data_IF_060091881744
#
_entry.id   IF_060091881744
#
_cell.length_a   1.000
_cell.length_b   1.000
_cell.length_c   1.000
_cell.angle_alpha   90.00
_cell.angle_beta   90.00
_cell.angle_gamma   90.00
#
_symmetry.space_group_name_H-M   'P 1'
#
loop_
_entity.id
_entity.type
_entity.pdbx_description
1 polymer ?
#
# COMPACT_ATOMS: atom_id res chain seq x y z
N UNK A 1 12.81 -0.80 -9.55
CA UNK A 1 13.92 -2.01 -8.84
C UNK A 1 12.93 -3.09 -9.69
N UNK A 2 13.45 -3.27 -10.50
CA UNK A 2 12.97 -5.27 -11.43
C UNK A 2 13.61 -5.97 -10.51
N UNK A 3 12.74 -6.42 -9.49
CA UNK A 3 13.21 -8.01 -9.07
C UNK A 3 12.58 -9.10 -9.72
N UNK A 4 13.12 -9.92 -10.33
CA UNK A 4 12.61 -10.85 -10.98
C UNK A 4 12.07 -12.01 -10.45
N UNK A 5 10.94 -12.41 -10.92
CA UNK A 5 10.06 -13.40 -10.09
C UNK A 5 10.62 -14.24 -9.69
N UNK A 6 11.47 -14.60 -10.63
CA UNK A 6 12.64 -16.26 -10.14
C UNK A 6 13.34 -15.70 -9.08
N UNK A 7 13.95 -15.03 -8.68
CA UNK A 7 14.65 -14.57 -7.99
C UNK A 7 13.87 -14.32 -6.62
N UNK A 8 12.61 -13.84 -6.32
CA UNK A 8 11.92 -14.12 -4.96
C UNK A 8 11.13 -15.64 -5.26
N UNK A 9 10.83 -16.27 -5.54
CA UNK A 9 10.84 -17.83 -5.83
C UNK A 9 12.06 -18.44 -5.07
N UNK A 10 12.99 -18.47 -5.73
CA UNK A 10 14.52 -19.06 -5.19
C UNK A 10 14.81 -18.59 -3.06
N UNK A 11 14.38 -17.08 -3.20
CA UNK A 11 14.10 -16.31 -1.93
C UNK A 11 13.20 -16.97 -0.56
N UNK A 12 11.53 -17.22 -1.42
CA UNK A 12 11.03 -18.33 -0.43
C UNK A 12 11.51 -19.74 -0.57
N UNK A 13 12.07 -19.99 -1.16
CA UNK A 13 12.74 -21.33 -0.98
C UNK A 13 13.95 -22.30 0.03
N UNK A 14 14.57 -21.04 0.06
CA UNK A 14 15.57 -20.49 1.01
C UNK A 14 14.94 -20.06 2.62
N UNK A 15 14.09 -18.98 2.56
CA UNK A 15 13.73 -19.12 3.91
C UNK A 15 12.74 -20.31 4.34
N UNK A 16 12.02 -21.09 3.32
CA UNK A 16 11.43 -22.13 3.35
C UNK A 16 12.56 -23.45 4.12
N UNK A 17 13.63 -23.56 3.85
CA UNK A 17 14.70 -23.80 4.21
C UNK A 17 15.29 -24.24 5.56
N UNK A 18 15.21 -22.57 5.78
CA UNK A 18 15.44 -22.38 7.32
C UNK A 18 14.65 -22.42 7.94
N UNK A 19 13.38 -22.39 7.75
CA UNK A 19 12.40 -22.82 8.70
C UNK A 19 12.58 -24.32 9.08
N UNK A 20 12.84 -24.84 8.26
CA UNK A 20 12.09 -26.40 8.59
C UNK A 20 13.97 -26.70 9.14
N UNK A 21 14.74 -26.10 9.71
CA UNK A 21 16.42 -26.55 9.68
C UNK A 21 16.43 -26.17 11.17
N UNK A 22 15.26 -25.30 11.86
CA UNK A 22 15.67 -24.34 13.32
C UNK A 22 14.49 -25.03 14.26
N UNK A 23 14.47 -25.61 15.16
CA UNK A 23 14.33 -25.55 16.38
C UNK A 23 13.65 -24.69 17.25
N UNK A 24 13.95 -23.35 16.83
CA UNK A 24 13.16 -22.37 17.36
C UNK A 24 11.84 -21.90 16.93
N UNK A 25 10.55 -22.02 17.22
CA UNK A 25 9.13 -21.87 17.12
C UNK A 25 9.30 -20.14 16.33
N UNK A 26 10.17 -19.03 17.10
CA UNK A 26 9.83 -17.96 16.96
C UNK A 26 10.69 -17.98 15.83
N UNK A 27 11.70 -18.68 15.50
CA UNK A 27 12.36 -18.29 13.93
C UNK A 27 11.62 -18.43 12.76
N UNK A 28 10.67 -19.97 13.67
CA UNK A 28 10.30 -20.66 11.90
C UNK A 28 8.69 -19.57 12.00
N UNK A 29 8.54 -19.25 12.85
CA UNK A 29 7.09 -17.63 12.76
C UNK A 29 7.91 -16.74 11.62
N UNK A 30 8.91 -16.19 11.97
CA UNK A 30 10.07 -15.21 11.73
C UNK A 30 9.70 -15.75 9.88
N UNK A 31 10.64 -16.76 9.85
CA UNK A 31 10.15 -16.94 8.12
C UNK A 31 9.24 -17.01 7.44
N UNK A 32 8.28 -17.69 8.37
CA UNK A 32 7.14 -17.76 7.57
C UNK A 32 6.47 -16.45 6.99
N UNK A 33 6.67 -15.40 7.83
CA UNK A 33 6.11 -14.00 7.71
C UNK A 33 7.33 -13.51 6.67
N UNK A 34 8.59 -14.04 6.59
CA UNK A 34 9.28 -13.05 5.32
C UNK A 34 8.34 -13.95 4.13
N UNK A 35 8.51 -15.33 3.57
CA UNK A 35 7.68 -15.61 3.11
C UNK A 35 6.16 -14.75 2.30
N UNK A 36 5.60 -14.51 3.49
CA UNK A 36 4.25 -14.31 3.27
C UNK A 36 4.50 -12.41 2.70
N UNK A 37 5.35 -11.95 2.95
CA UNK A 37 5.97 -10.36 2.40
C UNK A 37 6.38 -10.85 0.94
N UNK A 38 7.22 -11.83 0.82
CA UNK A 38 7.97 -12.11 -0.60
C UNK A 38 6.26 -12.50 -1.64
N UNK A 39 5.90 -13.29 -1.03
CA UNK A 39 4.21 -13.38 -1.91
C UNK A 39 3.47 -12.25 -2.30
N UNK A 40 3.42 -11.20 -1.56
CA UNK A 40 2.81 -9.78 -1.62
C UNK A 40 3.01 -9.02 -2.17
N UNK A 41 4.57 -8.96 -2.08
CA UNK A 41 5.46 -8.20 -3.76
C UNK A 41 5.26 -8.93 -5.29
N UNK A 42 5.35 -10.18 -5.01
CA UNK A 42 4.88 -10.69 -6.02
C UNK A 42 3.60 -10.21 -7.04
N UNK A 43 2.55 -10.19 -5.75
CA UNK A 43 1.29 -10.18 -6.06
C UNK A 43 0.78 -8.32 -6.75
N UNK A 44 1.34 -7.41 -5.81
CA UNK A 44 1.77 -6.41 -6.05
C UNK A 44 2.52 -5.96 -7.65
N UNK A 45 3.65 -6.13 -8.00
CA UNK A 45 4.12 -6.17 -8.94
C UNK A 45 3.14 -6.64 -10.10
N UNK A 46 2.29 -7.22 -10.13
CA UNK A 46 0.96 -7.66 -11.34
C UNK A 46 0.02 -6.77 -11.28
N UNK A 47 0.02 -5.87 -10.14
CA UNK A 47 -1.11 -5.01 -9.74
C UNK A 47 -1.11 -3.72 -10.35
N UNK A 48 0.28 -3.18 -10.98
CA UNK A 48 1.18 -1.98 -11.86
C UNK A 48 0.19 -1.95 -13.12
N UNK A 49 -0.12 -1.32 -13.89
CA UNK A 49 -0.58 -1.21 -15.34
C UNK A 49 0.84 -0.80 -15.82
N UNK A 50 1.70 -2.26 -16.45
CA UNK A 50 2.87 -1.58 -17.15
C UNK A 50 2.23 -0.48 -17.84
N UNK A 51 2.78 0.67 -18.22
CA UNK A 51 2.80 1.53 -19.20
C UNK A 51 2.70 0.98 -20.79
N UNK A 52 1.92 0.18 -21.26
CA UNK A 52 2.59 0.13 -22.15
C UNK A 52 2.88 0.90 -23.51
N UNK A 53 4.05 0.62 -23.41
CA UNK A 53 4.45 1.51 -24.54
C UNK A 53 3.67 2.35 -26.04
N UNK A 54 3.20 3.69 -25.93
CA UNK A 54 2.51 3.76 -26.87
C UNK A 54 3.09 4.87 -27.45
N UNK A 55 3.73 3.67 -28.54
CA UNK A 55 4.84 4.63 -29.58
C UNK A 55 3.75 5.84 -30.30
N UNK A 56 3.33 6.60 -29.82
CA UNK A 56 2.80 7.51 -30.63
C UNK A 56 3.59 9.04 -30.94
N UNK A 57 3.60 9.16 -32.33
CA UNK A 57 4.76 10.19 -32.34
C UNK A 57 4.00 11.90 -31.91
N UNK A 58 5.00 12.29 -30.86
CA UNK A 58 4.68 13.96 -30.95
C UNK A 58 5.03 14.47 -32.37
N UNK A 59 3.94 15.17 -32.96
CA UNK A 59 4.06 15.76 -33.86
C UNK A 59 4.02 17.60 -32.73
N UNK A 60 4.92 18.30 -33.26
CA UNK A 60 5.22 19.72 -32.94
C UNK A 60 3.37 20.50 -33.30
N UNK A 61 3.00 20.76 -32.64
CA UNK A 61 2.00 21.99 -32.53
C UNK A 61 2.78 22.77 -32.46
N UNK A 62 2.96 24.05 -33.23
CA UNK A 62 3.36 25.39 -32.94
C UNK A 62 1.99 26.01 -32.99
N UNK A 63 2.01 27.44 -32.45
CA UNK A 63 0.67 28.80 -32.72
C UNK A 63 -0.20 28.17 -31.80
N UNK A 64 -0.13 29.08 -30.59
CA UNK A 64 0.08 31.12 -30.80
C UNK A 64 -0.94 31.81 -30.33
N UNK A 65 -0.80 32.37 -29.25
CA UNK A 65 -1.99 33.73 -29.58
C UNK A 65 -2.42 33.89 -27.58
N UNK A 66 -2.68 35.42 -27.07
CA UNK A 66 -2.19 36.04 -25.91
C UNK A 66 -3.79 36.24 -24.97
N UNK A 67 -3.50 36.03 -23.61
CA UNK A 67 -4.08 36.71 -22.57
C UNK A 67 -5.60 36.92 -22.44
N UNK A 68 -6.55 37.07 -21.61
CA UNK A 68 -7.34 37.20 -21.39
C UNK A 68 -7.43 37.89 -19.60
N UNK A 69 -7.25 38.67 -18.59
CA UNK A 69 -7.80 38.69 -17.70
C UNK A 69 -9.34 38.77 -16.87
N UNK A 70 -9.57 38.59 -15.79
CA UNK A 70 -10.70 38.32 -15.29
C UNK A 70 -11.23 37.47 -14.48
N UNK A 71 -11.23 37.35 -12.96
CA UNK A 71 -11.95 38.41 -11.79
C UNK A 71 -12.52 37.54 -11.30
N UNK A 72 -12.01 37.50 -9.76
CA UNK A 72 -12.86 37.04 -8.57
C UNK A 72 -12.09 36.57 -7.61
N UNK A 73 -11.50 37.22 -6.47
CA UNK A 73 -11.12 37.08 -5.35
C UNK A 73 -12.66 36.09 -4.38
N UNK A 74 -12.57 35.20 -3.52
CA UNK A 74 -13.09 34.78 -2.53
C UNK A 74 -12.03 34.16 -1.83
N UNK A 75 -11.66 34.56 -0.40
CA UNK A 75 -11.78 33.50 1.20
C UNK A 75 -12.63 32.73 1.35
N UNK A 76 -12.22 31.58 1.95
CA UNK A 76 -13.37 30.78 3.37
C UNK A 76 -13.80 29.89 2.93
N UNK A 77 -13.77 28.76 3.93
CA UNK A 77 -13.50 28.66 5.23
C UNK A 77 -13.24 27.11 5.41
N UNK A 78 -12.68 26.90 6.06
CA UNK A 78 -12.48 25.89 7.12
C UNK A 78 -13.57 25.76 8.23
N UNK A 79 -14.25 24.37 8.27
CA UNK A 79 -15.45 24.54 8.94
C UNK A 79 -14.84 23.46 10.29
N UNK A 80 -14.30 23.75 11.01
CA UNK A 80 -14.40 22.49 12.05
C UNK A 80 -15.62 22.85 13.17
N UNK A 81 -16.30 21.80 12.72
CA UNK A 81 -17.69 21.49 13.71
C UNK A 81 -17.44 20.43 14.74
N UNK A 82 -17.13 20.73 15.69
CA UNK A 82 -17.05 19.98 16.75
C UNK A 82 -18.14 19.74 17.37
N UNK A 83 -18.77 18.47 17.72
CA UNK A 83 -20.30 18.28 18.61
C UNK A 83 -19.33 16.58 19.16
N UNK A 84 -19.10 16.42 20.24
CA UNK A 84 -19.10 15.22 20.61
C UNK A 84 -20.11 13.93 20.78
N UNK A 85 -20.19 12.87 20.74
CA UNK A 85 -20.73 11.95 20.72
C UNK A 85 -20.72 11.73 22.42
N UNK A 86 -22.35 11.60 23.13
CA UNK A 86 -22.40 11.84 24.14
C UNK A 86 -21.83 10.09 24.35
N UNK A 87 -21.14 9.45 24.61
CA UNK A 87 -20.73 7.82 25.17
C UNK A 87 -21.60 7.74 26.86
N UNK A 88 -22.38 6.93 26.73
CA UNK A 88 -23.26 6.63 28.37
C UNK A 88 -22.49 5.29 28.33
N UNK A 89 -21.34 5.96 29.39
CA UNK A 89 -20.45 4.57 29.73
C UNK A 89 -21.36 3.98 31.12
N UNK A 90 -22.49 3.02 30.49
CA UNK A 90 -22.60 1.62 30.94
C UNK A 90 -22.92 0.56 30.21
N UNK A 91 -21.88 0.21 30.02
CA UNK A 91 -21.81 -1.71 29.12
C UNK A 91 -20.64 -1.99 29.86
N UNK A 92 -21.05 -2.57 31.37
CA UNK A 92 -20.47 -3.28 32.22
C UNK A 92 -20.64 -5.08 31.84
N UNK A 93 -19.51 -5.38 30.81
CA UNK A 93 -19.52 -6.77 30.15
C UNK A 93 -18.82 -7.25 30.90
N UNK A 94 -18.74 -7.97 32.09
CA UNK A 94 -17.67 -8.96 33.00
C UNK A 94 -17.59 -9.83 32.15
N UNK A 95 -15.85 -10.06 32.10
CA UNK A 95 -15.21 -11.63 31.79
C UNK A 95 -15.66 -12.06 31.29
N UNK A 96 -15.29 -12.32 29.39
CA UNK A 96 -14.84 -13.86 28.60
C UNK A 96 -14.08 -14.23 28.37
N UNK A 97 -12.69 -14.02 29.61
CA UNK A 97 -11.61 -15.37 29.24
C UNK A 97 -11.01 -15.34 30.75
N UNK A 98 -11.99 -16.21 31.03
CA UNK A 98 -11.37 -17.57 31.87
C UNK A 98 -10.51 -18.29 31.11
N UNK A 99 -9.50 -18.66 31.71
CA UNK A 99 -7.82 -19.26 31.08
C UNK A 99 -7.91 -20.57 32.04
#
# INVERSE_FOLDING_TARGET
MSISFAAVIAKMEDELRKARSTNDLQRVREHVAAIRVLCDLMLEATSHPQPSASSAAAGPLVVGGPISVAGGLSLGAVSVGGRSPDIDDEANGESLLDF
#
